data_IF_876114746200
#
_entry.id   IF_876114746200
#
_cell.length_a   1.000
_cell.length_b   1.000
_cell.length_c   1.000
_cell.angle_alpha   90.00
_cell.angle_beta   90.00
_cell.angle_gamma   90.00
#
_symmetry.space_group_name_H-M   'P 1'
#
loop_
_entity.id
_entity.type
_entity.pdbx_description
1 polymer ?
#
# COMPACT_ATOMS: atom_id res chain seq x y z
N UNK A 1 9.74 -20.46 -2.25
CA UNK A 1 10.11 -19.16 -2.78
C UNK A 1 11.86 -19.11 -2.45
N UNK A 2 12.65 -18.70 -4.05
CA UNK A 2 13.75 -18.91 -4.07
C UNK A 2 14.57 -17.72 -3.23
N UNK A 3 15.86 -17.23 -2.81
CA UNK A 3 15.95 -16.16 -1.82
C UNK A 3 16.97 -15.44 -2.91
N UNK A 4 16.25 -14.50 -3.78
CA UNK A 4 17.17 -13.48 -4.73
C UNK A 4 18.18 -13.09 -3.68
N UNK A 5 18.42 -13.69 -2.77
CA UNK A 5 20.18 -12.97 -2.38
C UNK A 5 21.10 -14.10 -2.77
N UNK A 6 20.82 -15.22 -3.43
CA UNK A 6 21.76 -16.18 -3.81
C UNK A 6 21.99 -16.39 -5.22
N UNK A 7 21.30 -15.19 -5.90
CA UNK A 7 21.49 -14.95 -7.17
C UNK A 7 22.32 -14.14 -7.30
N UNK A 8 23.88 -14.14 -8.15
CA UNK A 8 24.86 -13.53 -8.63
C UNK A 8 24.78 -12.13 -10.10
N UNK A 9 23.16 -12.54 -10.15
CA UNK A 9 22.91 -11.29 -10.96
C UNK A 9 22.51 -10.29 -11.05
N UNK A 10 22.87 -9.59 -9.21
CA UNK A 10 22.79 -8.34 -8.80
C UNK A 10 23.83 -7.79 -8.95
N UNK A 11 25.20 -7.95 -9.59
CA UNK A 11 26.93 -7.50 -8.88
C UNK A 11 26.55 -6.02 -8.75
N UNK A 12 25.80 -4.99 -8.96
CA UNK A 12 25.86 -3.60 -8.27
C UNK A 12 24.75 -3.09 -7.06
N UNK A 13 23.80 -3.96 -7.05
CA UNK A 13 22.98 -4.04 -6.12
C UNK A 13 23.65 -3.87 -4.28
N UNK A 14 23.75 -2.33 -3.61
CA UNK A 14 23.97 -2.75 -2.06
C UNK A 14 22.95 -3.21 -1.68
N UNK A 15 23.03 -4.25 -1.48
CA UNK A 15 21.71 -5.30 -0.50
C UNK A 15 21.91 -5.05 0.73
N UNK A 16 21.07 -4.19 1.37
CA UNK A 16 21.65 -4.16 2.97
C UNK A 16 21.25 -5.79 3.31
N UNK A 17 22.34 -6.52 3.61
CA UNK A 17 22.28 -7.44 4.37
C UNK A 17 21.27 -7.47 5.71
N UNK A 18 20.65 -8.59 6.41
CA UNK A 18 20.02 -8.50 7.66
C UNK A 18 20.69 -8.02 9.01
N UNK A 19 21.42 -7.48 9.05
CA UNK A 19 22.49 -7.40 9.56
C UNK A 19 22.71 -5.38 9.92
N UNK A 20 22.19 -4.79 8.88
CA UNK A 20 21.86 -3.32 8.81
C UNK A 20 21.08 -2.50 9.27
N UNK A 21 20.07 -3.47 10.35
CA UNK A 21 19.75 -2.69 11.16
C UNK A 21 20.47 -2.92 12.34
N UNK A 22 21.50 -2.11 12.68
CA UNK A 22 21.84 -1.62 13.85
C UNK A 22 20.68 -1.55 15.10
N UNK A 23 19.86 -2.54 15.94
CA UNK A 23 19.70 -2.40 16.99
C UNK A 23 20.60 -1.51 17.59
N UNK A 24 20.20 -0.28 17.46
CA UNK A 24 21.14 0.91 17.70
C UNK A 24 20.80 0.69 19.87
N UNK A 25 21.37 0.38 20.47
CA UNK A 25 21.69 0.21 22.00
C UNK A 25 21.48 1.58 22.41
N UNK A 26 21.03 2.59 21.63
CA UNK A 26 20.91 4.08 22.26
C UNK A 26 19.78 4.29 22.94
N UNK A 27 19.59 4.88 24.03
CA UNK A 27 18.23 5.16 24.31
C UNK A 27 16.83 5.99 23.88
N UNK A 28 17.46 6.72 22.97
CA UNK A 28 16.72 7.26 21.99
C UNK A 28 16.28 6.74 20.64
N UNK A 29 14.93 6.81 20.32
CA UNK A 29 14.63 6.13 19.30
C UNK A 29 15.44 6.86 18.17
N UNK A 30 16.14 6.11 16.70
CA UNK A 30 16.45 6.83 15.61
C UNK A 30 15.37 6.65 14.95
N UNK A 31 15.85 7.70 13.72
CA UNK A 31 14.26 8.51 13.06
C UNK A 31 13.59 7.36 11.94
N UNK A 32 14.62 6.13 11.60
CA UNK A 32 14.37 4.90 11.21
C UNK A 32 13.33 4.39 11.66
N UNK A 33 13.65 3.86 13.23
CA UNK A 33 12.99 3.14 14.15
C UNK A 33 11.43 3.97 14.39
N UNK A 34 11.38 5.15 14.49
CA UNK A 34 9.83 6.16 14.22
C UNK A 34 9.30 5.99 13.43
N UNK A 35 10.17 5.65 12.07
CA UNK A 35 9.65 5.67 10.71
C UNK A 35 9.03 4.36 10.64
N UNK A 36 9.65 3.28 10.98
CA UNK A 36 9.10 1.80 10.52
C UNK A 36 8.40 1.38 12.02
N UNK A 37 7.87 1.83 12.94
CA UNK A 37 6.79 1.85 13.91
C UNK A 37 5.53 2.63 13.35
N UNK A 38 5.29 3.56 13.15
CA UNK A 38 4.32 4.44 11.89
C UNK A 38 3.78 3.71 11.30
N UNK A 39 4.61 3.12 9.99
CA UNK A 39 4.54 2.64 9.13
C UNK A 39 4.09 0.60 9.78
N UNK A 40 4.39 0.16 10.61
CA UNK A 40 4.05 -1.25 11.16
C UNK A 40 2.28 -0.85 12.11
N UNK A 41 2.18 0.33 12.67
CA UNK A 41 1.19 0.69 13.42
C UNK A 41 -0.50 1.07 12.45
N UNK A 42 -0.02 1.65 11.79
CA UNK A 42 -1.18 2.52 10.77
C UNK A 42 -1.13 1.34 9.02
N UNK A 43 -0.26 0.84 9.07
CA UNK A 43 -0.41 0.25 7.52
C UNK A 43 -1.90 -0.84 7.75
N UNK A 44 -1.80 -1.53 8.76
CA UNK A 44 -3.20 -2.44 8.91
C UNK A 44 -4.30 -1.84 9.10
N UNK A 45 -4.62 -0.63 9.32
CA UNK A 45 -5.84 -0.11 9.22
C UNK A 45 -6.35 0.56 7.92
N UNK A 46 -5.17 1.11 7.05
CA UNK A 46 -5.78 1.40 5.81
C UNK A 46 -6.40 0.49 4.36
N UNK A 47 -7.74 1.35 4.44
CA UNK A 47 -8.67 0.79 3.49
C UNK A 47 -7.53 0.43 1.69
N UNK A 48 -8.39 -0.44 1.36
CA UNK A 48 -7.59 -1.11 0.11
C UNK A 48 -9.01 -0.80 -0.59
N UNK A 49 -8.17 -0.13 -2.22
CA UNK A 49 -9.40 0.06 -3.45
C UNK A 49 -9.34 -1.27 -4.05
N UNK A 50 -10.62 -1.40 -4.19
CA UNK A 50 -11.39 -2.50 -4.62
C UNK A 50 -11.00 -2.96 -6.25
N UNK A 51 -10.32 -1.74 -6.62
CA UNK A 51 -10.12 -1.95 -8.58
C UNK A 51 -8.78 -2.47 -8.32
N UNK A 52 -7.53 -1.81 -7.57
CA UNK A 52 -6.29 -2.68 -7.96
C UNK A 52 -5.73 -3.30 -6.40
N UNK A 53 -6.53 -2.99 -5.47
CA UNK A 53 -6.27 -3.86 -4.74
C UNK A 53 -4.83 -3.12 -3.37
N UNK A 54 -4.51 -2.00 -3.95
CA UNK A 54 -3.06 -1.14 -2.99
C UNK A 54 -3.78 -0.38 -1.94
N UNK A 55 -3.13 -0.21 -1.15
CA UNK A 55 -3.92 1.52 -0.21
C UNK A 55 -4.04 2.30 -0.36
N UNK A 56 -5.39 2.54 0.39
CA UNK A 56 -5.95 4.03 0.17
C UNK A 56 -5.64 4.89 1.23
N UNK A 57 -4.71 5.66 0.65
CA UNK A 57 -4.51 7.06 1.52
C UNK A 57 -5.57 7.85 1.61
N UNK A 58 -6.49 8.22 3.08
CA UNK A 58 -7.21 8.74 3.50
C UNK A 58 -7.26 9.86 3.18
N UNK A 59 -6.63 10.69 2.29
CA UNK A 59 -6.76 12.21 1.63
C UNK A 59 -6.87 12.29 -0.05
N UNK A 60 -6.65 10.75 -0.32
CA UNK A 60 -6.94 10.98 -1.81
C UNK A 60 -7.96 9.34 -2.05
N UNK A 61 -9.32 9.45 -1.94
CA UNK A 61 -10.24 8.44 -1.98
C UNK A 61 -11.19 9.00 -3.00
N UNK A 62 -11.76 8.37 -3.83
CA UNK A 62 -13.05 8.83 -4.56
C UNK A 62 -13.79 6.94 -3.96
N UNK A 63 -15.43 7.58 -4.55
CA UNK A 63 -16.37 6.44 -4.21
C UNK A 63 -16.89 6.16 -5.66
N UNK A 64 -16.91 5.12 -5.80
CA UNK A 64 -17.48 4.60 -7.01
C UNK A 64 -18.52 2.96 -6.65
N UNK A 65 -18.96 2.97 -8.09
CA UNK A 65 -19.91 2.20 -7.99
C UNK A 65 -19.48 0.82 -8.33
N UNK A 66 -20.11 -0.32 -7.46
CA UNK A 66 -19.34 -1.58 -7.97
C UNK A 66 -19.79 -1.92 -9.30
N UNK A 67 -21.13 -1.94 -9.27
CA UNK A 67 -22.04 -2.16 -10.66
C UNK A 67 -21.72 -0.54 -11.11
N UNK A 68 -21.61 -0.04 -12.78
CA UNK A 68 -21.66 0.97 -13.38
C UNK A 68 -23.44 1.34 -13.20
N UNK A 69 -23.29 2.92 -13.44
CA UNK A 69 -24.62 3.34 -13.48
C UNK A 69 -24.94 3.09 -14.81
N UNK A 70 -23.95 3.08 -15.85
CA UNK A 70 -24.73 2.66 -17.30
C UNK A 70 -25.01 1.07 -17.11
N UNK A 71 -24.85 0.04 -16.74
CA UNK A 71 -25.42 -1.04 -16.57
C UNK A 71 -26.09 -1.24 -15.29
N UNK A 72 -27.05 -0.36 -15.04
CA UNK A 72 -27.95 0.05 -13.94
C UNK A 72 -28.09 0.06 -12.87
N UNK A 73 -26.42 0.08 -12.36
CA UNK A 73 -26.15 0.38 -10.84
C UNK A 73 -26.70 1.75 -10.40
N UNK A 74 -27.28 1.07 -8.75
CA UNK A 74 -28.16 1.95 -8.23
C UNK A 74 -27.13 2.66 -7.29
N UNK A 75 -27.60 4.08 -6.47
CA UNK A 75 -26.21 5.00 -5.74
C UNK A 75 -26.84 4.65 -4.44
N UNK A 76 -27.33 2.79 -3.84
CA UNK A 76 -27.22 2.74 -2.53
C UNK A 76 -25.38 2.35 -2.08
N UNK A 77 -25.46 2.32 -0.34
CA UNK A 77 -24.83 1.86 0.10
C UNK A 77 -23.78 0.46 -0.08
N UNK A 78 -24.70 -0.27 -0.24
CA UNK A 78 -24.45 -2.03 -1.23
C UNK A 78 -23.65 -1.64 -2.05
N UNK A 79 -24.00 -0.44 -3.15
CA UNK A 79 -23.20 -0.79 -4.37
C UNK A 79 -22.26 0.46 -4.39
N UNK A 80 -21.30 0.79 -3.07
CA UNK A 80 -20.51 2.26 -3.39
C UNK A 80 -19.16 1.23 -2.82
N UNK A 81 -18.56 1.31 -3.34
CA UNK A 81 -16.91 1.22 -3.33
C UNK A 81 -16.09 2.33 -3.05
N UNK A 82 -15.04 1.90 -2.28
CA UNK A 82 -13.72 2.89 -1.75
C UNK A 82 -12.53 2.47 -3.03
N UNK A 83 -12.08 3.87 -3.89
CA UNK A 83 -10.95 3.30 -5.08
C UNK A 83 -10.02 4.72 -5.07
N UNK A 84 -9.06 4.65 -5.48
CA UNK A 84 -8.37 5.61 -5.80
C UNK A 84 -9.19 6.62 -7.38
N UNK A 85 -8.82 8.15 -6.95
CA UNK A 85 -9.44 8.71 -7.84
C UNK A 85 -8.67 8.61 -9.28
N UNK A 86 -7.55 7.97 -9.17
CA UNK A 86 -7.04 7.40 -10.46
C UNK A 86 -7.33 6.02 -11.42
N UNK A 87 -8.17 5.44 -10.30
CA UNK A 87 -8.62 3.96 -10.78
C UNK A 87 -9.80 4.05 -10.79
N UNK A 88 -10.95 4.68 -10.51
CA UNK A 88 -11.90 5.50 -11.05
C UNK A 88 -12.07 5.78 -12.65
N UNK A 89 -11.13 7.28 -12.44
CA UNK A 89 -11.30 7.64 -14.08
C UNK A 89 -10.53 7.18 -15.24
N UNK A 90 -9.74 5.94 -14.90
CA UNK A 90 -8.57 5.46 -15.98
C UNK A 90 -9.09 4.22 -16.16
N UNK A 91 -9.66 3.06 -15.33
CA UNK A 91 -9.80 1.43 -15.56
C UNK A 91 -11.25 1.41 -15.64
N UNK A 92 -12.05 2.18 -15.25
CA UNK A 92 -13.11 1.90 -15.46
C UNK A 92 -14.13 2.77 -16.11
N UNK A 93 -13.66 3.14 -16.89
CA UNK A 93 -14.28 4.19 -18.16
C UNK A 93 -14.98 3.88 -18.88
#
# INVERSE_FOLDING_TARGET
>A
MKEIVAEKSFGSLKTKTKNDVSETQSKEFSRETKSAAYIRDVLPGFPRCKICDAYLPSRFISIDHKKRKADGGLGTLDNAQLSHPYCNTTFKN
#
